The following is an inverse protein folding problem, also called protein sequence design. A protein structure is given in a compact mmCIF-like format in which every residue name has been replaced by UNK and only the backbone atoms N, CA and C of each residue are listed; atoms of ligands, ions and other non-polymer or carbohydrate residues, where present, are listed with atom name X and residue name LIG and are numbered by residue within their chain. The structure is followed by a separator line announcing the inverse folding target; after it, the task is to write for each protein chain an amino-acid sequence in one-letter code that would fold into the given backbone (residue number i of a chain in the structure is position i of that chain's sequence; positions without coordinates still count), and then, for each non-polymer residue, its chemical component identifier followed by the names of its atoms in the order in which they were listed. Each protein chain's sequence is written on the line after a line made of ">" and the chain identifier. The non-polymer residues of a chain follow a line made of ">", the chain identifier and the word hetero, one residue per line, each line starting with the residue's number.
data_IF_669318958914
#
_entry.id   IF_669318958914
#
_cell.length_a   1.000
_cell.length_b   1.000
_cell.length_c   1.000
_cell.angle_alpha   90.00
_cell.angle_beta   90.00
_cell.angle_gamma   90.00
#
_symmetry.space_group_name_H-M   'P 1'
#
loop_
_entity.id
_entity.type
_entity.pdbx_description
1 polymer ?
#
# COMPACT_ATOMS: atom_id res chain seq x y z
N UNK A 1 -10.01 -14.16 5.65
CA UNK A 1 -9.36 -13.09 5.87
C UNK A 1 -8.39 -13.08 4.93
N UNK A 2 -7.61 -12.19 4.23
CA UNK A 2 -6.49 -12.01 3.36
C UNK A 2 -5.20 -11.36 3.55
N UNK A 3 -3.70 -11.68 3.57
CA UNK A 3 -3.63 -10.71 4.37
C UNK A 3 -2.14 -10.30 2.60
N UNK A 4 -1.49 -9.38 2.75
CA UNK A 4 -0.45 -8.57 1.53
C UNK A 4 0.87 -8.73 2.63
N UNK A 5 1.52 -8.97 2.03
CA UNK A 5 3.34 -8.47 2.35
C UNK A 5 3.88 -7.69 0.89
N UNK A 6 4.53 -7.07 1.11
CA UNK A 6 5.85 -6.50 0.22
C UNK A 6 6.65 -7.70 -0.71
N UNK A 7 6.60 -7.93 -1.95
CA UNK A 7 7.22 -8.46 -2.49
C UNK A 7 8.86 -8.22 -2.05
N UNK A 8 9.42 -7.68 -1.63
CA UNK A 8 10.65 -7.54 -1.63
C UNK A 8 11.05 -8.04 0.35
N UNK A 9 9.88 -8.05 0.89
CA UNK A 9 9.44 -8.09 2.65
C UNK A 9 8.58 -9.15 2.69
N UNK A 10 8.60 -10.40 1.63
CA UNK A 10 7.53 -11.58 1.79
C UNK A 10 7.46 -13.09 2.88
N UNK A 11 8.16 -12.83 4.02
CA UNK A 11 9.02 -14.37 4.72
C UNK A 11 7.79 -15.51 4.74
N UNK A 12 6.40 -14.61 5.20
CA UNK A 12 5.41 -16.11 4.93
C UNK A 12 5.34 -16.43 3.88
N UNK A 13 4.98 -15.68 2.54
CA UNK A 13 4.46 -16.18 1.01
C UNK A 13 5.93 -16.86 0.68
N UNK A 14 7.50 -16.75 0.98
CA UNK A 14 8.24 -17.55 0.44
C UNK A 14 8.81 -18.30 1.75
N UNK A 15 8.11 -18.69 2.70
CA UNK A 15 7.99 -19.99 3.65
C UNK A 15 9.58 -19.44 4.80
N UNK A 16 10.30 -18.64 4.27
CA UNK A 16 12.19 -18.63 4.81
C UNK A 16 11.68 -17.31 5.17
N UNK A 17 12.98 -16.97 6.44
CA UNK A 17 13.20 -15.15 6.49
C UNK A 17 14.03 -14.62 5.12
N UNK A 18 13.48 -13.23 5.75
CA UNK A 18 14.45 -12.70 4.14
C UNK A 18 15.42 -11.81 5.12
N UNK A 19 16.47 -12.07 4.87
CA UNK A 19 17.57 -11.40 5.68
C UNK A 19 18.65 -10.20 5.94
N UNK A 20 17.61 -9.92 4.10
CA UNK A 20 17.97 -8.13 3.93
C UNK A 20 16.69 -7.41 3.28
N UNK A 21 15.31 -7.54 3.99
CA UNK A 21 13.94 -6.68 3.37
C UNK A 21 14.43 -5.58 2.89
N UNK A 22 13.35 -5.74 1.76
CA UNK A 22 13.63 -4.22 1.18
C UNK A 22 12.42 -3.96 0.32
N UNK A 23 11.59 -2.31 0.76
CA UNK A 23 10.26 -1.85 0.01
C UNK A 23 10.12 -0.75 0.97
N UNK A 24 9.71 0.05 0.04
CA UNK A 24 9.35 1.26 0.69
C UNK A 24 7.93 1.14 1.39
N UNK A 25 7.56 0.57 1.68
CA UNK A 25 6.15 0.30 3.32
C UNK A 25 7.19 -0.05 3.91
N UNK A 26 7.89 0.85 4.70
CA UNK A 26 8.86 1.40 5.73
C UNK A 26 7.81 -0.10 6.82
N UNK A 27 6.79 0.39 7.80
CA UNK A 27 6.13 -0.23 8.69
C UNK A 27 5.98 -2.04 8.43
N UNK A 28 6.06 -2.35 6.69
CA UNK A 28 6.15 -4.15 6.59
C UNK A 28 7.55 -4.24 6.31
N UNK A 29 8.18 -3.54 6.00
CA UNK A 29 9.73 -4.12 5.94
C UNK A 29 10.62 -4.74 7.32
N UNK A 30 9.44 -5.85 7.07
CA UNK A 30 9.76 -7.08 8.10
C UNK A 30 10.34 -8.10 7.53
N UNK A 31 11.50 -8.64 7.63
CA UNK A 31 11.79 -10.30 7.27
C UNK A 31 11.93 -11.06 8.25
N UNK A 32 11.63 -11.35 9.24
CA UNK A 32 11.05 -12.12 10.67
C UNK A 32 9.80 -12.03 11.60
N UNK A 33 8.62 -12.01 11.21
CA UNK A 33 7.94 -11.73 11.88
C UNK A 33 7.75 -12.40 13.00
N UNK A 34 7.34 -11.98 14.51
CA UNK A 34 7.68 -11.88 15.56
C UNK A 34 6.28 -13.05 15.94
N UNK A 35 4.71 -12.97 14.62
CA UNK A 35 4.11 -13.69 14.99
C UNK A 35 3.09 -14.03 13.54
N UNK A 36 4.49 -14.55 13.26
CA UNK A 36 4.27 -15.76 12.00
C UNK A 36 3.68 -16.64 12.46
N UNK A 37 3.17 -17.69 13.23
CA UNK A 37 2.78 -18.94 13.43
C UNK A 37 1.28 -18.70 13.48
N UNK A 38 0.61 -17.26 14.05
CA UNK A 38 -0.56 -17.13 14.52
C UNK A 38 -1.12 -16.40 12.89
N UNK A 39 -0.51 -15.57 12.51
CA UNK A 39 -0.70 -15.28 11.00
C UNK A 39 -1.29 -16.45 9.80
N UNK A 40 -0.51 -17.50 10.37
CA UNK A 40 -0.60 -18.64 9.46
C UNK A 40 -2.05 -19.64 9.59
N UNK A 41 -2.11 -19.77 11.19
CA UNK A 41 -3.17 -19.92 11.83
C UNK A 41 -4.48 -19.22 11.64
N UNK A 42 -4.30 -18.09 11.40
CA UNK A 42 -5.79 -17.21 11.28
C UNK A 42 -6.21 -17.02 9.58
N UNK A 43 -5.26 -17.74 8.95
CA UNK A 43 -4.95 -17.34 7.62
C UNK A 43 -5.81 -19.00 7.12
N UNK A 44 -5.39 -20.48 7.47
CA UNK A 44 -5.91 -21.54 7.91
C UNK A 44 -7.62 -21.25 8.31
N UNK A 45 -7.85 -20.93 9.35
CA UNK A 45 -9.01 -21.18 10.09
C UNK A 45 -9.80 -20.06 9.12
N UNK A 46 -9.52 -19.09 8.68
CA UNK A 46 -10.14 -18.15 7.87
C UNK A 46 -10.59 -18.49 6.78
N UNK A 47 -10.13 -19.90 6.18
CA UNK A 47 -9.86 -20.68 4.53
C UNK A 47 -9.85 -19.30 3.88
N UNK A 48 -8.62 -18.09 3.76
CA UNK A 48 -7.68 -17.48 3.35
C UNK A 48 -6.77 -17.28 2.38
N UNK A 49 -5.84 -16.23 2.96
CA UNK A 49 -4.90 -16.43 1.87
C UNK A 49 -3.70 -14.82 2.53
N UNK A 50 -2.37 -15.60 2.65
CA UNK A 50 -1.37 -14.28 2.63
C UNK A 50 -0.98 -14.96 1.16
N UNK A 51 -0.89 -13.41 0.10
CA UNK A 51 -0.11 -12.88 -0.99
C UNK A 51 1.04 -11.89 -0.95
N UNK A 52 1.78 -11.45 -2.00
CA UNK A 52 2.30 -10.05 -1.90
C UNK A 52 1.88 -9.39 -3.00
N UNK A 53 2.38 -7.84 -2.82
CA UNK A 53 1.83 -6.98 -3.76
C UNK A 53 3.50 -6.25 -4.11
N UNK A 54 3.66 -5.55 -5.26
CA UNK A 54 5.31 -5.06 -5.57
C UNK A 54 5.00 -3.34 -4.81
N UNK A 55 5.88 -2.95 -5.02
CA UNK A 55 6.67 -1.68 -3.93
C UNK A 55 5.55 -0.52 -5.68
N UNK A 56 5.19 -0.74 -6.73
CA UNK A 56 4.26 -0.21 -7.75
C UNK A 56 3.09 -0.47 -7.71
N UNK A 57 2.78 -1.24 -6.95
CA UNK A 57 0.83 -1.90 -6.55
C UNK A 57 0.73 -0.83 -5.35
N UNK A 58 1.54 -0.56 -4.43
CA UNK A 58 1.60 0.17 -3.16
C UNK A 58 1.53 1.75 -3.38
N UNK A 59 2.55 1.67 -4.21
CA UNK A 59 2.63 3.28 -5.10
C UNK A 59 1.30 3.44 -5.29
N UNK A 60 0.57 2.61 -6.73
CA UNK A 60 -0.41 2.76 -7.53
C UNK A 60 -1.82 2.89 -6.77
N UNK A 61 -1.94 1.93 -5.32
CA UNK A 61 -2.85 1.83 -4.65
C UNK A 61 -2.77 3.01 -3.72
N UNK A 62 -1.68 3.42 -2.87
CA UNK A 62 -1.55 4.67 -2.54
C UNK A 62 -2.41 5.69 -2.73
N UNK A 63 -1.73 5.96 -4.21
CA UNK A 63 -2.35 7.63 -4.60
C UNK A 63 -3.87 7.37 -4.75
N UNK A 64 -4.19 6.34 -5.23
CA UNK A 64 -5.63 6.17 -5.61
C UNK A 64 -6.36 6.65 -4.58
N UNK A 65 -5.92 5.91 -3.12
CA UNK A 65 -6.78 5.72 -2.09
C UNK A 65 -6.86 7.43 -1.71
N UNK A 66 -5.38 8.14 -1.49
CA UNK A 66 -5.28 9.78 -1.41
C UNK A 66 -6.55 10.51 -2.76
N UNK A 67 -6.02 10.13 -3.51
CA UNK A 67 -7.13 10.80 -5.15
C UNK A 67 -9.12 10.98 -5.08
N UNK A 68 -9.36 9.59 -4.87
CA UNK A 68 -10.56 8.79 -4.64
C UNK A 68 -11.48 9.07 -3.43
N UNK A 69 -10.49 9.35 -2.08
CA UNK A 69 -11.33 9.18 -0.77
C UNK A 69 -10.62 9.47 -0.20
N UNK A 70 -9.85 10.68 -0.22
CA UNK A 70 -9.01 12.00 0.07
C UNK A 70 -8.31 11.68 1.61
N UNK A 71 -8.00 10.39 2.08
CA UNK A 71 -7.24 9.44 2.59
C UNK A 71 -5.48 9.57 2.63
N UNK A 72 -5.13 10.29 3.70
CA UNK A 72 -3.73 10.19 3.56
C UNK A 72 -3.32 9.17 4.38
N UNK A 73 -2.90 7.93 3.88
CA UNK A 73 -2.54 6.77 4.94
C UNK A 73 -0.78 6.95 4.39
N UNK A 74 -0.26 5.75 5.40
CA UNK A 74 0.67 5.46 4.67
C UNK A 74 1.10 3.99 4.11
N UNK A 75 2.03 4.53 3.23
CA UNK A 75 2.72 2.80 2.29
C UNK A 75 2.35 1.14 2.54
N UNK A 76 2.52 1.21 4.05
CA UNK A 76 2.11 -0.19 4.33
C UNK A 76 0.62 -0.52 4.64
N UNK A 77 -0.42 0.69 4.87
CA UNK A 77 -1.89 0.52 4.99
C UNK A 77 -2.18 0.32 3.45
N UNK A 78 -1.85 0.97 2.12
CA UNK A 78 -1.83 0.72 0.93
C UNK A 78 -1.66 -0.78 0.65
N UNK A 79 -1.64 -1.23 1.24
CA UNK A 79 -0.76 -2.89 0.79
C UNK A 79 -2.02 -3.71 0.70
N UNK A 80 -3.22 -3.35 1.39
CA UNK A 80 -4.70 -4.16 1.53
C UNK A 80 -4.73 -3.90 0.44
N UNK A 81 -4.96 -2.43 -0.05
CA UNK A 81 -6.26 -1.77 -1.11
C UNK A 81 -5.32 -2.75 -2.22
N UNK A 82 -3.92 -2.31 -2.80
CA UNK A 82 -3.14 -3.24 -3.71
C UNK A 82 -3.31 -4.65 -3.49
N UNK A 83 -3.80 -5.27 -2.41
CA UNK A 83 -3.89 -6.87 -2.53
C UNK A 83 -5.30 -6.80 -3.46
N UNK A 84 -6.55 -6.07 -2.63
CA UNK A 84 -7.82 -6.07 -3.07
C UNK A 84 -7.89 -5.77 -4.76
N UNK A 85 -7.17 -4.86 -5.51
CA UNK A 85 -6.97 -4.87 -6.52
C UNK A 85 -6.75 -5.88 -7.52
N UNK A 86 -5.41 -6.36 -7.15
CA UNK A 86 -4.88 -7.93 -7.39
C UNK A 86 -5.70 -8.72 -7.37
N UNK A 87 -6.09 -9.11 -6.87
CA UNK A 87 -7.44 -10.04 -6.44
C UNK A 87 -8.21 -9.65 -7.42
N UNK A 88 -9.09 -8.79 -7.51
CA UNK A 88 -10.15 -8.37 -8.14
C UNK A 88 -10.03 -8.52 -9.61
N UNK A 89 -8.57 -8.25 -10.28
CA UNK A 89 -7.83 -8.38 -11.83
C UNK A 89 -7.83 -9.82 -11.94
N UNK A 90 -7.75 -10.68 -10.91
CA UNK A 90 -7.20 -12.03 -10.87
C UNK A 90 -8.96 -12.29 -10.99
N UNK A 91 -9.94 -11.85 -10.85
CA UNK A 91 -11.21 -12.43 -10.81
C UNK A 91 -11.29 -13.05 -9.50
N UNK A 92 -10.83 -12.76 -8.36
CA UNK A 92 -11.29 -14.11 -6.85
C UNK A 92 -11.94 -13.33 -6.72
N UNK A 93 -13.16 -12.08 -6.80
CA UNK A 93 -14.45 -11.53 -6.14
C UNK A 93 -15.42 -11.66 -7.17
N UNK A 94 -16.48 -12.68 -6.23
CA UNK A 94 -17.86 -12.48 -7.21
C UNK A 94 -18.34 -10.96 -6.87
N UNK A 95 -19.43 -11.00 -7.56
CA UNK A 95 -20.43 -10.02 -7.74
C UNK A 95 -21.31 -9.75 -6.32
N UNK A 96 -21.22 -8.65 -5.74
CA UNK A 96 -21.68 -8.61 -4.85
C UNK A 96 -21.11 -8.30 -3.17
N UNK A 97 -20.19 -8.95 -3.71
CA UNK A 97 -18.95 -9.44 -2.07
C UNK A 97 -18.43 -7.91 -1.64
N UNK A 98 -18.15 -7.79 0.15
CA UNK A 98 -17.37 -6.73 0.07
C UNK A 98 -16.54 -6.98 0.66
N UNK A 99 -15.54 -6.06 0.21
CA UNK A 99 -14.31 -6.01 0.36
C UNK A 99 -13.77 -4.82 1.80
N UNK A 100 -13.51 -5.58 3.03
CA UNK A 100 -12.61 -4.00 3.97
C UNK A 100 -11.38 -4.02 4.24
N UNK A 101 -10.86 -3.07 3.85
CA UNK A 101 -9.56 -2.91 3.57
C UNK A 101 -9.28 -1.97 4.87
N UNK A 102 -8.13 -2.54 5.68
CA UNK A 102 -7.70 -1.58 7.12
C UNK A 102 -6.27 -0.85 6.88
N UNK A 103 -6.81 0.51 6.38
CA UNK A 103 -5.79 0.88 6.78
C UNK A 103 -4.78 1.38 7.78
N UNK A 104 -3.53 0.73 8.23
CA UNK A 104 -3.27 0.93 9.50
C UNK A 104 -2.27 1.55 10.49
N UNK A 105 -2.31 2.93 9.37
CA UNK A 105 -1.51 4.21 9.96
C UNK A 105 -1.95 5.28 9.06
N UNK A 106 -1.31 6.12 9.87
CA UNK A 106 -1.12 7.63 8.76
C UNK A 106 -0.12 8.05 8.17
N UNK A 107 -0.38 8.61 7.18
CA UNK A 107 0.62 8.93 6.43
C UNK A 107 1.95 9.71 6.61
N UNK A 108 1.82 10.44 7.76
CA UNK A 108 2.76 11.28 8.59
C UNK A 108 3.64 10.11 9.44
N UNK A 109 3.11 8.85 9.30
CA UNK A 109 4.55 7.95 9.47
C UNK A 109 5.68 7.80 8.53
N UNK A 110 5.67 7.78 7.46
CA UNK A 110 6.23 7.70 6.17
C UNK A 110 5.86 9.24 5.31
N UNK A 111 6.63 10.08 5.63
CA UNK A 111 6.40 11.23 4.99
C UNK A 111 7.94 11.50 3.61
N UNK A 112 8.47 10.68 4.25
CA UNK A 112 9.96 11.30 2.87
C UNK A 112 9.41 9.99 1.38
N UNK A 113 8.34 9.26 1.80
CA UNK A 113 7.83 8.60 0.86
C UNK A 113 6.61 9.45 -0.17
N UNK A 114 5.92 10.01 1.15
CA UNK A 114 4.75 10.88 0.26
C UNK A 114 5.25 11.80 -0.28
N UNK A 115 6.36 12.28 0.18
CA UNK A 115 7.33 13.45 -0.71
C UNK A 115 8.01 13.09 -2.19
N UNK A 116 8.40 11.48 -2.37
CA UNK A 116 8.86 11.24 -3.10
C UNK A 116 8.19 10.46 -4.37
N UNK A 117 6.96 9.82 -3.78
CA UNK A 117 5.84 9.55 -4.66
C UNK A 117 4.81 10.90 -5.23
N UNK A 118 5.00 11.87 -4.70
CA UNK A 118 4.28 13.08 -4.96
C UNK A 118 4.51 13.97 -6.30
N UNK A 119 3.87 14.80 -6.57
CA UNK A 119 3.88 15.61 -7.71
C UNK A 119 4.97 16.61 -6.74
N UNK A 120 5.95 17.17 -7.28
CA UNK A 120 6.45 18.68 -6.68
C UNK A 120 5.57 19.62 -7.06
N UNK A 121 5.38 20.62 -6.31
CA UNK A 121 5.03 21.84 -6.22
C UNK A 121 5.37 22.74 -7.07
N UNK A 122 4.95 23.35 -8.42
CA UNK A 122 5.33 24.34 -9.25
C UNK A 122 5.55 25.73 -8.01
N UNK A 123 6.99 26.38 -7.80
CA UNK A 123 7.45 27.46 -7.78
C UNK A 123 6.51 28.23 -8.60
N UNK A 124 6.32 29.62 -8.34
CA UNK A 124 5.88 30.61 -8.95
C UNK A 124 6.18 32.01 -8.28
N UNK A 125 5.98 33.29 -9.19
CA UNK A 125 6.35 34.80 -8.62
C UNK A 125 4.36 34.90 -8.03
N UNK A 126 4.88 35.45 -6.59
CA UNK A 126 3.35 35.79 -5.78
C UNK A 126 2.63 37.07 -7.03
N UNK A 127 2.12 36.88 -8.35
CA UNK A 127 1.17 37.41 -9.39
C UNK A 127 0.57 36.61 -9.64
N UNK A 128 -0.83 37.19 -10.24
CA UNK A 128 -1.98 36.37 -11.04
C UNK A 128 -1.44 35.73 -11.83
N UNK A 129 -0.68 36.69 -13.33
CA UNK A 129 -0.30 36.29 -14.22
C UNK A 129 0.64 34.60 -14.15
N UNK A 130 1.20 34.67 -13.03
CA UNK A 130 1.78 33.24 -12.79
C UNK A 130 1.48 32.22 -12.73
N UNK A 131 0.11 32.76 -11.66
CA UNK A 131 -1.27 31.64 -11.46
C UNK A 131 -1.73 30.93 -12.69
N UNK A 132 -2.61 31.79 -13.16
CA UNK A 132 -3.40 31.81 -14.16
C UNK A 132 -2.52 30.89 -15.52
N UNK A 133 -1.28 31.37 -15.64
CA UNK A 133 -0.42 30.33 -16.35
C UNK A 133 0.19 29.03 -15.82
N UNK A 134 0.56 29.04 -14.71
CA UNK A 134 0.42 27.09 -14.36
C UNK A 134 -0.33 26.78 -14.12
N UNK A 135 -1.94 26.87 -13.74
CA UNK A 135 -3.21 26.31 -13.71
C UNK A 135 -3.78 26.19 -15.11
N UNK A 136 -3.18 26.98 -16.08
CA UNK A 136 -3.74 26.36 -17.61
C UNK A 136 -4.93 27.31 -18.27
N UNK A 137 -5.64 28.55 -17.52
CA UNK A 137 -6.61 29.10 -17.60
C UNK A 137 -5.97 29.93 -18.46
#
# INVERSE_FOLDING_TARGET
>A
MFGFQAAGAAPIVLGHVVEKPKTIATAIRIGNPASWAHAIKAVQESNGKIDLVTDEEIVEAYRMVAALEGIFCEPASAASVAGVIKMQKAGLFKDGETAVCTLTGHGLKDVDIAIAVSQKPATIQANMEDVVRVLGY
#
